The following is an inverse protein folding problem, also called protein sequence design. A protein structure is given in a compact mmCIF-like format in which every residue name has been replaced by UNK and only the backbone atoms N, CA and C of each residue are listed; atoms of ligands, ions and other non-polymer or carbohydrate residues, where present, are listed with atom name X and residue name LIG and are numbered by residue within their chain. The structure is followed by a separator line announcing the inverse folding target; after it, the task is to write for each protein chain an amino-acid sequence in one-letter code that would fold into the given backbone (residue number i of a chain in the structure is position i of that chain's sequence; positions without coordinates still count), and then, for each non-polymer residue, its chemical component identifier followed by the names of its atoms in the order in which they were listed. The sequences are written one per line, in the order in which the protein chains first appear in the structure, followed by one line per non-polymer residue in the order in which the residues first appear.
data_IF_143055440356
#
_entry.id   IF_143055440356
#
_cell.length_a   1.000
_cell.length_b   1.000
_cell.length_c   1.000
_cell.angle_alpha   90.00
_cell.angle_beta   90.00
_cell.angle_gamma   90.00
#
_symmetry.space_group_name_H-M   'P 1'
#
loop_
_entity.id
_entity.type
_entity.pdbx_description
1 polymer ?
#
# COMPACT_ATOMS: atom_id res chain seq x y z
N UNK A 1 33.64 -34.76 -41.30
CA UNK A 1 33.33 -34.57 -40.54
C UNK A 1 32.12 -33.26 -39.65
N UNK A 2 31.22 -33.33 -39.41
CA UNK A 2 30.66 -32.69 -38.88
C UNK A 2 30.02 -33.08 -37.57
N UNK A 3 30.33 -31.60 -36.39
CA UNK A 3 30.12 -31.41 -35.21
C UNK A 3 28.74 -30.99 -34.78
N UNK A 4 27.57 -31.64 -34.75
CA UNK A 4 26.54 -31.89 -34.10
C UNK A 4 26.58 -31.00 -32.62
N UNK A 5 26.50 -29.87 -32.25
CA UNK A 5 26.39 -29.71 -30.64
C UNK A 5 25.26 -29.50 -30.33
N UNK A 6 24.79 -30.32 -29.25
CA UNK A 6 24.00 -30.62 -28.43
C UNK A 6 23.87 -29.66 -27.56
N UNK A 7 22.99 -28.22 -27.76
CA UNK A 7 22.59 -27.80 -26.90
C UNK A 7 21.32 -27.70 -25.86
N UNK A 8 21.84 -28.71 -24.60
CA UNK A 8 21.12 -29.14 -23.89
C UNK A 8 20.31 -27.77 -22.63
N UNK A 9 19.34 -27.74 -23.31
CA UNK A 9 18.48 -26.29 -22.34
C UNK A 9 18.32 -27.57 -20.87
N UNK A 10 18.57 -26.78 -20.48
CA UNK A 10 18.27 -27.23 -18.82
C UNK A 10 17.17 -26.24 -18.44
N UNK A 11 16.36 -26.29 -18.60
CA UNK A 11 14.84 -25.95 -17.60
C UNK A 11 15.06 -26.11 -16.36
N UNK A 12 15.93 -25.45 -15.67
CA UNK A 12 15.33 -25.37 -14.33
C UNK A 12 14.03 -25.14 -13.62
N UNK A 13 12.94 -25.86 -14.31
CA UNK A 13 12.02 -25.52 -13.18
C UNK A 13 12.25 -25.14 -11.71
N UNK A 14 12.64 -24.04 -11.41
CA UNK A 14 12.58 -23.51 -9.52
C UNK A 14 11.34 -24.15 -9.41
N UNK A 15 10.70 -25.01 -9.20
CA UNK A 15 9.62 -25.68 -8.08
C UNK A 15 10.37 -25.00 -6.62
N UNK A 16 10.12 -23.84 -6.79
CA UNK A 16 10.50 -22.90 -5.52
C UNK A 16 9.43 -24.34 -4.05
N UNK A 17 9.80 -24.62 -3.64
CA UNK A 17 9.46 -25.24 -1.79
C UNK A 17 8.63 -24.10 -1.71
N UNK A 18 7.18 -24.17 -1.73
CA UNK A 18 6.22 -22.90 -1.30
C UNK A 18 6.31 -23.28 0.34
N UNK A 19 6.78 -22.08 0.97
CA UNK A 19 6.76 -22.04 2.33
C UNK A 19 5.78 -21.79 2.91
N UNK A 20 4.85 -22.65 4.07
CA UNK A 20 3.81 -23.17 4.74
C UNK A 20 3.74 -20.99 4.68
N UNK A 21 2.19 -20.61 5.02
CA UNK A 21 1.29 -19.57 5.23
C UNK A 21 2.14 -19.22 6.58
N UNK A 22 1.89 -18.33 7.18
CA UNK A 22 1.87 -17.32 7.94
C UNK A 22 0.82 -17.09 8.33
N UNK A 23 0.53 -17.42 9.84
CA UNK A 23 -0.09 -16.40 10.45
C UNK A 23 0.19 -15.70 11.82
N UNK A 24 -1.07 -14.35 12.05
CA UNK A 24 -0.56 -13.98 13.30
C UNK A 24 -2.35 -13.20 13.85
N UNK A 25 -2.46 -13.48 15.27
CA UNK A 25 -3.94 -12.74 15.41
C UNK A 25 -3.10 -11.59 16.11
N UNK A 26 -4.07 -10.31 16.50
CA UNK A 26 -3.95 -9.52 17.70
C UNK A 26 -5.24 -9.05 18.25
N UNK A 27 -5.50 -8.49 19.41
CA UNK A 27 -6.41 -7.97 20.28
C UNK A 27 -6.63 -6.70 19.55
N UNK A 28 -7.21 -5.98 19.10
CA UNK A 28 -7.77 -4.57 18.54
C UNK A 28 -7.75 -3.99 19.99
N UNK A 29 -7.15 -2.46 20.49
CA UNK A 29 -7.79 -1.66 21.46
C UNK A 29 -9.22 -1.29 21.23
N UNK A 30 -10.25 -1.08 22.36
CA UNK A 30 -11.41 -0.65 21.90
C UNK A 30 -11.39 0.76 21.61
N UNK A 31 -12.28 1.41 20.52
CA UNK A 31 -12.67 2.16 19.95
C UNK A 31 -14.27 2.90 20.43
N UNK A 32 -13.77 4.55 20.64
CA UNK A 32 -14.83 4.88 20.96
C UNK A 32 -16.05 5.92 19.98
N UNK A 33 -15.31 5.64 18.73
CA UNK A 33 -16.24 5.89 17.90
C UNK A 33 -16.18 4.80 16.46
N UNK A 34 -17.46 4.54 16.03
CA UNK A 34 -17.37 3.36 14.84
C UNK A 34 -17.13 3.92 13.75
N UNK A 35 -16.52 4.11 12.42
CA UNK A 35 -17.09 4.30 11.32
C UNK A 35 -18.04 3.43 10.44
N UNK A 36 -18.74 4.12 9.61
CA UNK A 36 -19.56 2.75 8.65
C UNK A 36 -19.07 3.59 7.27
N UNK A 37 -18.16 2.54 6.41
CA UNK A 37 -18.16 3.00 4.81
C UNK A 37 -19.11 3.41 4.16
N UNK A 38 -19.73 4.47 3.71
CA UNK A 38 -20.48 4.32 2.43
C UNK A 38 -20.27 3.60 1.33
N UNK A 39 -21.41 3.11 0.72
CA UNK A 39 -21.23 1.89 -0.79
C UNK A 39 -20.87 2.78 -1.77
N UNK A 40 -19.97 2.18 -2.34
CA UNK A 40 -19.32 2.66 -3.42
C UNK A 40 -20.56 2.68 -4.55
N UNK A 41 -20.93 3.54 -5.04
CA UNK A 41 -22.02 4.03 -5.72
C UNK A 41 -21.96 3.71 -7.67
N UNK A 42 -22.74 3.18 -8.46
CA UNK A 42 -23.62 3.66 -9.49
C UNK A 42 -22.60 4.59 -10.50
N UNK A 43 -21.73 3.63 -11.47
CA UNK A 43 -21.63 4.70 -12.55
C UNK A 43 -22.56 5.66 -13.28
N UNK A 44 -22.34 6.65 -12.98
CA UNK A 44 -22.90 7.96 -14.12
C UNK A 44 -21.83 8.63 -14.72
N UNK A 45 -22.38 9.06 -15.67
CA UNK A 45 -21.66 9.83 -16.96
C UNK A 45 -20.94 10.96 -16.07
N UNK A 46 -19.80 10.74 -16.05
CA UNK A 46 -18.73 11.93 -15.34
C UNK A 46 -19.19 13.33 -15.79
N UNK A 47 -19.71 14.11 -15.18
CA UNK A 47 -19.37 15.59 -14.97
C UNK A 47 -18.46 16.20 -14.24
N UNK A 48 -16.84 16.19 -14.59
CA UNK A 48 -15.91 16.19 -13.26
C UNK A 48 -15.84 17.30 -13.42
N UNK A 49 -15.48 17.54 -11.91
CA UNK A 49 -15.39 19.20 -11.13
C UNK A 49 -14.35 19.24 -11.31
N UNK A 50 -13.30 20.49 -11.62
CA UNK A 50 -11.71 20.69 -11.05
C UNK A 50 -11.33 20.92 -9.94
N UNK A 51 -10.21 19.99 -9.80
CA UNK A 51 -9.07 19.93 -8.89
C UNK A 51 -9.17 20.99 -8.68
N UNK A 52 -9.47 21.87 -7.95
CA UNK A 52 -9.30 23.54 -7.06
C UNK A 52 -9.25 22.97 -5.68
N UNK A 53 -7.93 23.11 -5.08
CA UNK A 53 -7.86 23.12 -3.45
C UNK A 53 -8.19 24.74 -2.75
N UNK A 54 -9.23 24.50 -2.49
CA UNK A 54 -10.02 25.28 -1.40
C UNK A 54 -9.20 25.42 0.12
N UNK A 55 -8.41 24.57 0.79
CA UNK A 55 -8.63 24.72 2.18
C UNK A 55 -6.99 23.42 2.08
N UNK A 56 -5.88 23.74 2.83
CA UNK A 56 -5.45 22.71 3.37
C UNK A 56 -4.81 22.95 4.58
N UNK A 57 -5.39 21.48 5.58
CA UNK A 57 -4.40 21.48 7.33
C UNK A 57 -3.57 20.89 7.40
N UNK A 58 -2.71 20.72 7.71
CA UNK A 58 -1.78 20.36 8.26
C UNK A 58 -1.69 19.66 9.85
N UNK A 59 -1.68 18.51 10.29
CA UNK A 59 -1.93 17.96 11.42
C UNK A 59 -0.90 17.24 11.87
N UNK A 60 0.32 17.03 11.00
CA UNK A 60 1.64 17.06 11.54
C UNK A 60 1.84 15.57 11.71
N UNK A 61 2.71 14.96 12.65
CA UNK A 61 3.41 14.52 12.90
C UNK A 61 2.01 12.73 13.37
N UNK A 62 1.58 12.08 12.78
CA UNK A 62 0.98 10.74 13.38
C UNK A 62 1.26 10.13 14.61
N UNK A 63 0.87 10.05 15.46
CA UNK A 63 1.55 9.45 16.63
C UNK A 63 0.89 8.74 17.49
N UNK A 64 1.18 7.94 18.43
CA UNK A 64 0.27 7.60 19.67
C UNK A 64 0.93 7.99 21.06
N UNK A 65 -0.01 9.31 21.63
CA UNK A 65 0.48 10.35 22.34
C UNK A 65 0.49 9.48 23.73
N UNK A 66 -0.34 8.58 23.93
CA UNK A 66 -0.63 7.66 25.22
C UNK A 66 0.46 6.86 25.57
N UNK A 67 1.72 6.72 24.47
CA UNK A 67 2.85 5.17 24.54
C UNK A 67 3.81 6.27 25.81
N UNK A 68 4.84 5.00 26.31
CA UNK A 68 5.98 5.35 26.84
C UNK A 68 6.96 5.47 25.90
N UNK A 69 6.90 4.94 25.03
CA UNK A 69 7.91 4.81 24.16
C UNK A 69 7.85 5.75 22.81
N UNK A 70 9.05 6.99 22.24
CA UNK A 70 8.22 7.29 21.27
C UNK A 70 8.84 6.46 20.10
N UNK A 71 7.92 6.40 18.88
CA UNK A 71 7.80 5.09 17.96
C UNK A 71 8.06 6.55 16.32
N UNK A 72 8.78 5.64 15.98
CA UNK A 72 9.51 6.24 14.60
C UNK A 72 8.82 5.63 13.32
N UNK A 73 8.22 5.67 12.55
CA UNK A 73 7.80 5.02 11.47
C UNK A 73 7.96 5.72 9.94
N UNK A 74 8.19 4.08 9.38
CA UNK A 74 8.63 4.50 7.66
C UNK A 74 7.76 4.01 6.85
N UNK A 75 7.32 4.84 5.62
CA UNK A 75 5.98 5.00 5.15
C UNK A 75 4.87 3.90 5.65
N UNK A 76 3.94 3.75 5.07
CA UNK A 76 2.72 2.71 5.01
C UNK A 76 1.38 3.31 4.44
N UNK A 77 0.22 2.70 5.01
CA UNK A 77 -0.94 2.80 4.03
C UNK A 77 -2.10 2.54 5.48
N UNK A 78 -3.38 3.14 4.71
CA UNK A 78 -4.55 2.94 5.56
C UNK A 78 -5.28 1.64 5.23
N UNK A 79 -6.08 1.07 6.50
CA UNK A 79 -7.15 -0.03 5.89
C UNK A 79 -8.04 -0.10 6.72
N UNK A 80 -8.97 -0.44 6.51
CA UNK A 80 -10.12 -0.38 6.97
C UNK A 80 -11.14 -1.95 6.83
N UNK A 81 -11.47 -1.91 8.34
CA UNK A 81 -11.83 -3.37 8.52
C UNK A 81 -13.38 -3.03 9.53
N UNK A 82 -14.71 -3.50 9.63
CA UNK A 82 -15.72 -3.80 10.50
C UNK A 82 -15.75 -2.31 11.22
N UNK A 83 -15.60 -1.12 10.44
CA UNK A 83 -15.98 0.03 10.81
C UNK A 83 -14.58 0.86 11.42
N UNK A 84 -12.92 0.08 11.47
CA UNK A 84 -12.29 0.27 12.64
C UNK A 84 -10.97 0.51 11.26
N UNK A 85 -10.33 2.09 11.00
CA UNK A 85 -9.09 2.54 9.82
C UNK A 85 -8.19 1.64 11.30
N UNK A 86 -7.18 1.40 10.68
CA UNK A 86 -5.79 0.73 10.97
C UNK A 86 -4.73 1.65 9.86
N UNK A 87 -3.73 1.80 10.80
CA UNK A 87 -1.80 1.90 9.48
C UNK A 87 -1.41 1.00 9.54
N UNK A 88 -0.75 0.59 8.80
CA UNK A 88 0.15 -0.43 8.45
C UNK A 88 1.22 0.18 7.92
N UNK A 89 2.33 0.10 8.72
CA UNK A 89 3.74 0.83 8.25
C UNK A 89 4.90 0.23 7.93
N UNK A 90 5.88 0.82 7.55
CA UNK A 90 7.18 0.38 7.28
C UNK A 90 8.17 -0.22 8.40
N UNK A 91 9.51 -0.20 8.24
CA UNK A 91 10.51 -0.14 9.46
C UNK A 91 9.92 0.65 10.78
N UNK A 92 9.57 0.39 11.91
CA UNK A 92 9.05 0.91 12.56
C UNK A 92 10.21 0.46 14.21
N UNK A 93 10.94 1.56 14.69
CA UNK A 93 11.55 1.90 15.65
C UNK A 93 10.44 2.90 17.04
N UNK A 94 11.08 1.78 17.82
CA UNK A 94 10.57 2.38 19.40
C UNK A 94 11.83 3.09 20.30
N UNK A 95 11.79 4.10 20.91
CA UNK A 95 13.09 5.03 21.70
C UNK A 95 12.09 5.08 23.25
N UNK A 96 13.14 4.85 24.27
CA UNK A 96 12.62 4.80 25.54
C UNK A 96 12.89 6.42 25.66
N UNK A 97 11.51 6.87 26.19
CA UNK A 97 11.22 9.03 26.56
C UNK A 97 12.09 9.02 27.64
N UNK A 98 12.56 8.76 28.01
CA UNK A 98 13.47 8.73 29.71
C UNK A 98 15.01 8.28 28.80
N UNK A 99 15.39 7.56 28.32
CA UNK A 99 17.12 7.30 27.70
C UNK A 99 17.33 7.77 26.71
N UNK A 100 15.94 7.72 25.64
CA UNK A 100 16.53 7.80 24.18
C UNK A 100 17.29 6.67 23.16
N UNK A 101 17.45 5.67 23.85
CA UNK A 101 18.35 4.06 23.39
C UNK A 101 16.57 3.48 22.80
N UNK A 102 17.07 2.73 21.93
CA UNK A 102 16.34 1.31 20.94
C UNK A 102 15.81 0.62 22.07
N UNK A 103 14.59 0.66 22.20
CA UNK A 103 14.11 -0.31 23.05
C UNK A 103 13.30 -1.74 21.95
N UNK A 104 12.93 -1.59 21.00
CA UNK A 104 12.00 -2.20 19.74
C UNK A 104 12.66 -1.91 18.73
N UNK A 105 12.41 -2.97 17.67
CA UNK A 105 12.34 -2.67 16.27
C UNK A 105 11.89 -3.84 15.47
N UNK A 106 10.68 -3.57 14.81
CA UNK A 106 10.36 -4.40 13.62
C UNK A 106 9.98 -3.63 12.34
N UNK A 107 10.05 -4.78 11.22
CA UNK A 107 10.19 -4.51 9.95
C UNK A 107 8.68 -3.53 9.40
N UNK A 108 7.81 -4.16 9.97
CA UNK A 108 6.03 -3.33 9.94
C UNK A 108 5.40 -3.27 11.04
N UNK A 109 4.87 -2.82 11.27
CA UNK A 109 3.99 -2.29 12.46
C UNK A 109 2.43 -1.71 12.00
N UNK A 110 1.53 -1.97 13.22
CA UNK A 110 0.32 -1.30 12.82
C UNK A 110 -0.16 -0.74 14.10
N UNK A 111 -1.29 0.55 13.49
CA UNK A 111 -1.96 1.14 14.41
C UNK A 111 -3.12 1.23 14.22
N UNK A 112 -4.32 1.89 15.26
CA UNK A 112 -5.51 2.08 14.71
C UNK A 112 -5.82 3.59 15.01
N UNK A 113 -6.28 4.01 13.88
CA UNK A 113 -6.78 5.71 14.18
C UNK A 113 -7.64 5.81 15.37
N UNK A 114 -7.96 6.33 16.07
CA UNK A 114 -8.29 6.54 17.44
C UNK A 114 -9.62 7.63 17.02
N UNK A 115 -9.37 8.56 16.08
CA UNK A 115 -10.49 9.80 15.98
C UNK A 115 -10.17 10.41 14.09
N UNK A 116 -11.46 10.06 13.62
CA UNK A 116 -11.10 10.77 12.54
C UNK A 116 -11.55 12.46 11.82
N UNK A 117 -11.30 13.14 13.12
CA UNK A 117 -11.23 14.28 13.27
C UNK A 117 -9.87 15.11 13.29
N UNK A 118 -8.95 14.22 13.84
CA UNK A 118 -7.65 13.76 14.19
C UNK A 118 -7.00 12.97 13.87
N UNK A 119 -6.56 12.66 12.70
CA UNK A 119 -5.95 11.58 11.52
C UNK A 119 -4.80 11.44 11.91
N UNK A 120 -3.97 12.53 13.02
CA UNK A 120 -2.76 12.24 13.32
C UNK A 120 -2.49 11.28 15.17
N UNK A 121 -4.52 11.17 15.51
CA UNK A 121 -4.03 10.62 16.66
C UNK A 121 -4.03 8.80 16.27
N UNK A 122 -3.15 8.13 16.77
CA UNK A 122 -2.91 6.80 16.76
C UNK A 122 -2.92 5.93 18.00
N UNK A 123 -3.41 4.53 17.86
CA UNK A 123 -3.08 4.19 19.21
C UNK A 123 -2.25 2.65 18.72
N UNK A 124 -0.73 2.51 19.27
CA UNK A 124 -0.56 1.39 18.54
C UNK A 124 -1.04 0.26 19.24
N UNK A 125 -0.86 -1.07 18.92
CA UNK A 125 -1.09 -2.30 19.30
C UNK A 125 -0.12 -3.51 18.70
N UNK A 126 0.69 -3.04 18.31
CA UNK A 126 1.58 -3.88 17.98
C UNK A 126 3.42 -3.91 18.42
N UNK A 127 3.08 -2.96 18.38
CA UNK A 127 4.87 -2.39 18.57
C UNK A 127 4.92 -1.97 20.12
N UNK A 128 4.60 -3.02 21.12
CA UNK A 128 4.49 -2.79 22.60
C UNK A 128 5.07 -4.03 22.77
N UNK A 129 5.51 -3.82 24.27
CA UNK A 129 6.42 -5.47 24.98
C UNK A 129 6.14 -6.19 24.93
N UNK A 130 4.45 -6.20 25.24
CA UNK A 130 3.61 -7.40 25.45
C UNK A 130 3.55 -8.81 24.05
N UNK A 131 3.60 -8.17 23.16
CA UNK A 131 4.23 -8.31 21.62
C UNK A 131 5.44 -8.79 21.54
N UNK A 132 6.38 -8.76 22.38
CA UNK A 132 8.21 -9.08 21.94
C UNK A 132 8.33 -8.14 20.95
N UNK A 133 7.97 -6.91 20.02
CA UNK A 133 8.40 -6.34 19.06
C UNK A 133 8.22 -6.84 17.94
N UNK A 134 7.02 -7.79 17.52
CA UNK A 134 7.08 -8.59 16.43
C UNK A 134 6.72 -7.73 15.48
N UNK A 135 6.97 -8.06 13.93
CA UNK A 135 6.37 -7.41 12.70
C UNK A 135 4.95 -8.07 13.47
N UNK A 136 3.79 -6.89 12.71
CA UNK A 136 2.53 -7.25 12.09
C UNK A 136 2.15 -8.33 11.40
N UNK A 137 3.07 -8.17 10.34
CA UNK A 137 2.52 -8.82 9.03
C UNK A 137 3.89 -10.13 8.97
N UNK A 138 3.55 -11.37 9.81
CA UNK A 138 4.08 -12.01 9.93
C UNK A 138 5.26 -12.70 8.89
N UNK A 139 6.65 -13.01 9.43
CA UNK A 139 6.93 -13.93 8.64
C UNK A 139 7.17 -15.10 8.41
N UNK A 140 7.19 -15.82 7.42
CA UNK A 140 7.70 -17.13 7.52
C UNK A 140 9.13 -18.02 8.19
N UNK A 141 8.74 -19.28 8.06
CA UNK A 141 9.53 -19.65 9.13
C UNK A 141 10.90 -19.27 8.79
N UNK A 142 11.20 -19.37 7.38
CA UNK A 142 12.48 -19.56 6.43
C UNK A 142 13.21 -17.74 6.55
N UNK A 143 12.12 -16.92 6.59
CA UNK A 143 12.11 -15.31 6.87
C UNK A 143 12.68 -15.07 7.86
N UNK A 144 12.12 -15.93 8.93
CA UNK A 144 12.17 -15.29 10.68
C UNK A 144 13.63 -15.97 10.89
N UNK A 145 13.81 -17.07 10.38
CA UNK A 145 15.81 -17.42 10.28
C UNK A 145 16.50 -16.40 10.57
N UNK A 146 16.42 -15.73 9.63
CA UNK A 146 17.30 -14.16 9.71
C UNK A 146 17.18 -13.38 10.73
N UNK A 147 16.40 -13.66 11.30
CA UNK A 147 15.68 -12.49 12.62
C UNK A 147 16.80 -12.03 13.54
N UNK A 148 17.57 -11.56 13.70
CA UNK A 148 18.34 -11.19 14.59
C UNK A 148 19.71 -10.87 14.33
N UNK A 149 19.94 -11.09 13.26
CA UNK A 149 21.49 -10.55 13.03
C UNK A 149 21.52 -9.65 12.00
N UNK A 150 22.15 -8.43 12.96
CA UNK A 150 22.77 -7.10 12.48
C UNK A 150 22.87 -7.24 10.56
N UNK A 151 23.41 -8.46 10.23
CA UNK A 151 23.62 -8.51 9.26
C UNK A 151 22.90 -8.90 7.76
N UNK A 152 22.01 -9.69 7.52
CA UNK A 152 20.91 -10.00 6.99
C UNK A 152 19.30 -10.27 7.95
N UNK A 153 18.79 -9.42 7.03
CA UNK A 153 17.34 -9.67 7.38
C UNK A 153 15.97 -9.60 6.04
N UNK A 154 15.35 -10.74 6.97
CA UNK A 154 14.04 -9.93 5.86
C UNK A 154 12.69 -8.63 6.14
N UNK A 155 12.42 -8.05 5.28
CA UNK A 155 11.38 -6.50 5.76
C UNK A 155 10.15 -6.76 5.01
N UNK A 156 9.51 -6.36 5.21
CA UNK A 156 8.16 -6.41 4.24
C UNK A 156 7.09 -4.89 4.55
N UNK A 157 7.35 -4.46 3.49
CA UNK A 157 7.18 -3.12 3.47
C UNK A 157 5.84 -2.69 2.56
N UNK A 158 5.17 -2.07 2.89
CA UNK A 158 4.36 -1.22 2.12
C UNK A 158 4.21 0.17 1.83
N UNK A 159 3.47 0.60 0.88
CA UNK A 159 3.71 2.23 1.03
C UNK A 159 2.15 2.38 -0.51
N UNK A 160 1.30 1.39 0.05
CA UNK A 160 0.14 1.48 -0.66
C UNK A 160 -0.95 1.32 1.13
N UNK A 161 -2.52 1.75 0.47
CA UNK A 161 -3.70 1.24 1.36
C UNK A 161 -3.73 -0.05 0.97
N UNK A 162 -4.16 -1.07 2.20
CA UNK A 162 -4.93 -2.25 1.71
C UNK A 162 -6.36 -1.92 0.95
N UNK A 163 -6.74 -3.14 0.19
CA UNK A 163 -8.33 -2.49 0.08
C UNK A 163 -9.22 -3.49 0.95
N UNK A 164 -10.64 -3.16 1.36
CA UNK A 164 -11.53 -4.01 2.04
C UNK A 164 -12.35 -4.79 0.97
N UNK A 165 -11.87 -5.72 0.75
CA UNK A 165 -12.87 -7.35 0.13
C UNK A 165 -14.18 -7.28 0.30
N UNK A 166 -14.14 -7.40 2.07
CA UNK A 166 -15.71 -7.05 2.71
C UNK A 166 -15.97 -6.85 4.04
N UNK A 167 -16.99 -6.30 4.67
CA UNK A 167 -16.40 -5.18 5.63
C UNK A 167 -15.52 -6.16 6.46
N UNK A 168 -15.56 -7.38 6.69
CA UNK A 168 -14.32 -7.86 7.59
C UNK A 168 -13.61 -8.63 7.54
N UNK A 169 -13.22 -8.05 6.08
CA UNK A 169 -12.04 -9.13 5.26
C UNK A 169 -11.22 -7.74 4.16
N UNK A 170 -10.10 -7.71 4.44
CA UNK A 170 -9.66 -6.93 3.68
C UNK A 170 -7.88 -7.58 2.95
N UNK A 171 -7.51 -6.96 1.78
CA UNK A 171 -6.41 -7.45 1.38
C UNK A 171 -4.93 -6.60 1.12
N UNK A 172 -3.91 -6.82 1.08
CA UNK A 172 -2.77 -5.72 1.12
C UNK A 172 -1.90 -6.13 0.82
N UNK A 173 -1.03 -5.46 0.27
CA UNK A 173 0.63 -6.02 -0.68
C UNK A 173 1.89 -5.92 0.19
N UNK A 174 2.70 -6.22 -0.15
CA UNK A 174 4.30 -5.80 0.66
C UNK A 174 5.21 -6.43 -0.13
N UNK A 175 6.56 -4.98 -0.49
CA UNK A 175 7.59 -5.37 -0.96
C UNK A 175 8.47 -6.99 -0.21
N UNK A 176 9.03 -7.69 -0.52
CA UNK A 176 9.54 -8.91 0.25
C UNK A 176 11.26 -8.36 -0.37
N UNK A 177 11.67 -7.46 1.10
CA UNK A 177 13.17 -7.16 1.06
C UNK A 177 13.87 -8.02 1.71
N UNK A 178 15.06 -8.59 0.57
CA UNK A 178 16.18 -9.09 1.83
C UNK A 178 17.13 -8.07 2.13
N UNK A 179 17.77 -8.17 3.08
CA UNK A 179 18.83 -7.16 3.32
C UNK A 179 20.16 -8.02 3.49
N UNK A 180 20.85 -7.94 2.88
CA UNK A 180 22.64 -8.42 3.44
C UNK A 180 23.03 -7.86 4.23
N UNK A 181 23.14 -6.49 4.56
CA UNK A 181 23.67 -5.96 5.16
C UNK A 181 23.14 -4.77 5.33
N UNK A 182 23.72 -3.80 6.34
CA UNK A 182 23.47 -1.97 6.16
C UNK A 182 22.77 -1.50 5.04
N UNK A 183 23.57 -1.94 4.17
CA UNK A 183 23.19 -1.11 3.22
C UNK A 183 23.16 -1.39 1.84
N UNK A 184 23.06 -3.40 1.91
CA UNK A 184 22.87 -3.36 0.75
C UNK A 184 21.25 -4.70 0.89
N UNK A 185 20.64 -4.52 -0.34
CA UNK A 185 19.23 -5.03 0.49
C UNK A 185 18.46 -5.26 -1.87
N UNK A 186 18.19 -6.13 -1.44
CA UNK A 186 17.22 -7.04 -2.61
C UNK A 186 15.93 -7.08 -2.67
N UNK A 187 15.17 -6.57 -3.47
CA UNK A 187 13.64 -6.95 -3.87
C UNK A 187 13.47 -8.10 -4.39
N UNK A 188 12.96 -9.34 -3.58
CA UNK A 188 12.80 -10.71 -4.31
C UNK A 188 11.49 -10.77 -4.93
N UNK A 189 10.56 -9.63 -4.96
CA UNK A 189 9.01 -9.82 -5.11
C UNK A 189 7.71 -9.19 -3.99
N UNK A 190 6.86 -9.40 -4.38
CA UNK A 190 5.88 -8.79 -3.99
C UNK A 190 4.96 -10.16 -3.01
N UNK A 191 4.38 -10.01 -1.57
CA UNK A 191 3.88 -10.60 -1.05
C UNK A 191 2.06 -10.44 -0.76
N UNK A 192 1.29 -11.25 -0.56
CA UNK A 192 -0.52 -10.81 0.03
C UNK A 192 -0.44 -10.54 1.72
N UNK A 193 -0.78 -9.88 1.97
CA UNK A 193 -1.52 -10.51 2.89
C UNK A 193 -3.16 -10.20 3.30
N UNK A 194 -4.13 -11.43 4.06
CA UNK A 194 -5.09 -11.00 4.60
C UNK A 194 -5.48 -10.37 5.74
N UNK A 195 -5.93 -9.56 5.81
CA UNK A 195 -6.69 -9.34 6.95
C UNK A 195 -8.65 -10.16 7.56
N UNK A 196 -8.40 -10.47 8.59
CA UNK A 196 -9.58 -11.22 8.89
C UNK A 196 -10.19 -10.53 10.02
N UNK A 197 -11.08 -9.54 10.50
CA UNK A 197 -11.35 -9.32 11.81
C UNK A 197 -12.72 -10.29 12.44
N UNK A 198 -12.51 -10.33 13.14
CA UNK A 198 -13.59 -11.28 14.34
C UNK A 198 -14.41 -9.95 15.40
N UNK A 199 -15.98 -9.72 14.79
CA UNK A 199 -16.06 -8.64 15.10
C UNK A 199 -17.13 -8.96 16.88
N UNK A 200 -16.83 -10.15 17.38
CA UNK A 200 -17.47 -10.32 18.10
C UNK A 200 -16.28 -10.53 19.29
N UNK A 201 -14.82 -11.27 19.25
CA UNK A 201 -13.79 -11.01 20.14
C UNK A 201 -12.71 -10.23 19.84
N UNK A 202 -13.26 -8.97 18.73
CA UNK A 202 -12.51 -7.69 18.59
C UNK A 202 -10.83 -8.20 18.40
N UNK A 203 -10.53 -9.61 17.48
CA UNK A 203 -9.68 -9.70 17.16
C UNK A 203 -9.03 -9.59 15.57
N UNK A 204 -7.83 -9.32 14.98
CA UNK A 204 -7.52 -9.06 13.94
C UNK A 204 -6.82 -10.40 13.55
N UNK A 205 -6.48 -11.54 12.44
CA UNK A 205 -6.02 -12.39 11.85
C UNK A 205 -5.20 -11.71 11.00
N UNK A 206 -4.00 -12.20 11.09
CA UNK A 206 -3.35 -11.82 9.37
C UNK A 206 -2.54 -12.83 8.98
N UNK A 207 -2.91 -13.15 7.87
CA UNK A 207 -2.73 -14.24 7.02
C UNK A 207 -1.74 -13.92 5.63
N UNK A 208 -0.56 -14.65 5.69
CA UNK A 208 0.03 -14.44 4.42
C UNK A 208 -0.17 -16.08 3.56
N UNK A 209 -0.88 -16.03 2.26
CA UNK A 209 -1.25 -17.36 1.89
C UNK A 209 0.62 -17.73 1.62
N UNK A 210 1.32 -17.02 1.03
CA UNK A 210 2.56 -17.19 -0.02
C UNK A 210 3.69 -16.35 0.30
N UNK A 211 5.07 -17.10 0.31
CA UNK A 211 6.34 -16.02 0.55
C UNK A 211 6.11 -14.81 -0.25
N UNK A 212 6.37 -15.73 -1.43
CA UNK A 212 5.83 -14.61 -2.87
C UNK A 212 4.40 -14.70 -3.13
N UNK A 213 3.62 -13.50 -3.95
CA UNK A 213 2.73 -13.81 -4.34
C UNK A 213 2.75 -13.11 -6.18
N UNK A 214 4.07 -12.44 -6.15
CA UNK A 214 4.57 -12.12 -7.79
C UNK A 214 6.33 -12.09 -7.41
N UNK A 215 6.96 -12.35 -8.15
CA UNK A 215 8.71 -12.41 -8.36
C UNK A 215 8.48 -11.07 -9.08
N UNK A 216 9.90 -10.96 -8.53
CA UNK A 216 10.75 -9.49 -9.60
C UNK A 216 10.69 -9.45 -10.78
N UNK A 217 10.39 -10.96 -11.23
CA UNK A 217 10.32 -10.99 -12.63
C UNK A 217 9.22 -10.69 -13.28
N UNK A 218 8.08 -10.48 -12.42
CA UNK A 218 6.59 -10.09 -13.06
C UNK A 218 6.17 -8.55 -12.55
N UNK A 219 5.37 -8.16 -13.30
CA UNK A 219 4.53 -7.26 -12.60
C UNK A 219 3.84 -7.46 -11.21
N UNK A 220 4.00 -5.96 -10.16
CA UNK A 220 3.93 -6.13 -9.08
C UNK A 220 2.13 -6.11 -8.82
N UNK A 221 1.41 -6.61 -9.10
CA UNK A 221 -0.04 -5.99 -8.90
C UNK A 221 -0.73 -6.10 -7.71
N UNK A 222 -1.07 -4.89 -7.14
CA UNK A 222 -1.61 -4.46 -5.96
C UNK A 222 -0.65 -3.36 -5.21
N UNK A 223 0.86 -3.61 -5.68
CA UNK A 223 1.82 -2.84 -4.69
C UNK A 223 1.53 -1.44 -4.89
N UNK A 224 1.07 -1.09 -5.79
CA UNK A 224 0.63 0.88 -6.22
C UNK A 224 -0.74 0.71 -5.83
N UNK A 225 -1.45 0.59 -6.23
CA UNK A 225 -2.92 0.96 -5.50
C UNK A 225 -3.62 -0.46 -5.65
N UNK A 226 -4.70 -0.38 -5.03
CA UNK A 226 -6.09 -1.16 -5.25
C UNK A 226 -7.85 -0.45 -5.19
N UNK A 227 -8.70 -1.17 -5.71
CA UNK A 227 -9.82 -0.59 -5.17
C UNK A 227 -10.66 -2.30 -5.34
N UNK A 228 -11.95 -1.61 -4.70
CA UNK A 228 -12.85 -2.89 -5.00
C UNK A 228 -14.04 -2.42 -5.67
N UNK A 229 -14.74 -2.74 -6.56
CA UNK A 229 -15.42 -2.48 -7.22
C UNK A 229 -16.58 -3.65 -7.81
N UNK A 230 -18.16 -3.49 -7.47
CA UNK A 230 -19.02 -4.46 -7.73
C UNK A 230 -18.38 -5.89 -7.44
N UNK A 231 -17.76 -6.32 -6.34
CA UNK A 231 -17.32 -7.61 -6.08
C UNK A 231 -15.60 -7.77 -6.92
N UNK A 232 -15.39 -6.93 -7.31
CA UNK A 232 -14.04 -7.60 -8.18
C UNK A 232 -12.68 -6.46 -7.37
N UNK A 233 -11.95 -6.75 -6.81
CA UNK A 233 -10.65 -6.33 -7.12
C UNK A 233 -10.11 -5.61 -8.02
N UNK A 234 -9.37 -4.68 -7.82
CA UNK A 234 -8.73 -3.90 -9.34
C UNK A 234 -7.58 -3.46 -8.56
N UNK A 235 -6.01 -4.14 -9.18
CA UNK A 235 -4.83 -4.12 -8.44
C UNK A 235 -3.87 -3.65 -9.58
N UNK A 236 -3.67 -2.42 -9.07
CA UNK A 236 -2.75 -2.00 -9.73
C UNK A 236 -1.56 -1.93 -9.25
N UNK A 237 -0.22 -2.42 -10.79
CA UNK A 237 1.14 -2.56 -10.34
C UNK A 237 1.87 -1.72 -11.31
N UNK A 238 3.23 -1.11 -10.56
CA UNK A 238 4.51 -0.20 -11.67
C UNK A 238 5.34 -0.73 -12.09
N UNK A 239 5.80 -0.75 -13.14
CA UNK A 239 6.81 -0.70 -13.92
C UNK A 239 7.89 0.36 -14.11
N UNK A 240 8.86 0.28 -13.98
CA UNK A 240 9.73 1.57 -14.45
C UNK A 240 10.51 1.72 -15.26
N UNK A 241 10.24 2.52 -16.56
CA UNK A 241 11.19 2.92 -17.40
C UNK A 241 12.28 3.29 -17.38
N UNK A 242 13.04 3.31 -18.45
CA UNK A 242 14.26 3.78 -18.59
C UNK A 242 14.24 5.36 -18.61
N UNK A 243 13.16 6.18 -18.82
CA UNK A 243 13.20 7.42 -19.14
C UNK A 243 12.89 7.75 -17.27
N UNK A 244 13.01 7.18 -16.39
CA UNK A 244 12.29 7.48 -14.83
C UNK A 244 10.97 7.49 -14.54
N UNK A 245 10.20 7.25 -15.67
CA UNK A 245 8.45 7.39 -15.92
C UNK A 245 8.31 6.44 -15.50
N UNK A 246 6.98 5.70 -15.22
CA UNK A 246 5.97 4.32 -14.90
C UNK A 246 5.07 4.21 -15.51
N UNK A 247 5.09 2.37 -16.21
CA UNK A 247 3.73 1.81 -16.69
C UNK A 247 2.89 1.72 -15.42
N UNK A 248 1.58 1.76 -15.66
CA UNK A 248 0.70 1.10 -14.76
C UNK A 248 0.18 0.09 -15.13
N UNK A 249 0.17 -1.19 -14.63
CA UNK A 249 -0.51 -2.21 -15.32
C UNK A 249 -1.74 -2.68 -14.41
N UNK A 250 -2.53 -3.51 -14.72
CA UNK A 250 -4.03 -3.35 -13.67
C UNK A 250 -3.81 -5.25 -13.99
N UNK A 251 -4.42 -5.54 -13.07
CA UNK A 251 -4.79 -6.79 -12.58
C UNK A 251 -6.50 -6.75 -12.02
N UNK A 252 -7.00 -8.40 -11.74
CA UNK A 252 -8.43 -8.25 -11.35
C UNK A 252 -8.70 -9.54 -10.81
N UNK A 253 -9.23 -9.51 -9.76
CA UNK A 253 -9.98 -10.93 -8.95
C UNK A 253 -10.86 -10.75 -8.33
N UNK A 254 -12.10 -11.79 -8.96
CA UNK A 254 -13.46 -11.53 -8.16
C UNK A 254 -13.37 -11.99 -6.41
N UNK A 255 -13.82 -10.69 -5.36
CA UNK A 255 -13.50 -11.28 -3.95
C UNK A 255 -14.32 -12.88 -3.80
N UNK A 256 -13.24 -13.00 -2.99
CA UNK A 256 -13.68 -14.48 -2.03
C UNK A 256 -12.33 -15.05 -2.60
N UNK A 257 -12.03 -15.00 -4.14
CA UNK A 257 -11.06 -15.69 -4.89
C UNK A 257 -9.47 -14.81 -4.70
N UNK A 258 -9.08 -14.17 -3.52
CA UNK A 258 -8.20 -13.62 -3.56
C UNK A 258 -6.64 -14.71 -3.49
N UNK A 259 -6.91 -15.63 -2.86
CA UNK A 259 -5.53 -16.60 -2.47
C UNK A 259 -5.67 -17.21 -3.96
N UNK A 260 -6.60 -17.69 -4.64
CA UNK A 260 -6.23 -18.68 -6.34
C UNK A 260 -6.10 -18.26 -7.39
N UNK A 261 -4.95 -17.92 -7.71
CA UNK A 261 -4.49 -17.47 -8.65
C UNK A 261 -5.45 -17.73 -10.33
N UNK A 262 -5.67 -18.94 -10.32
CA UNK A 262 -6.89 -19.10 -11.51
C UNK A 262 -7.43 -18.33 -11.86
N UNK A 263 -8.19 -17.27 -11.06
CA UNK A 263 -9.23 -16.44 -10.62
C UNK A 263 -8.87 -14.85 -11.52
N UNK A 264 -7.31 -14.90 -11.13
CA UNK A 264 -6.41 -13.70 -11.22
C UNK A 264 -7.09 -13.20 -13.53
N UNK A 265 -6.85 -12.45 -13.77
CA UNK A 265 -7.48 -11.53 -15.21
C UNK A 265 -6.43 -10.54 -14.67
N UNK A 266 -5.27 -10.81 -15.98
CA UNK A 266 -5.06 -9.68 -16.47
C UNK A 266 -4.99 -8.93 -17.63
N UNK A 267 -4.77 -7.04 -17.31
CA UNK A 267 -5.52 -6.45 -18.84
C UNK A 267 -4.57 -6.55 -19.87
N UNK A 268 -4.55 -6.22 -21.12
CA UNK A 268 -4.07 -6.06 -21.80
C UNK A 268 -4.58 -4.98 -22.76
N UNK A 269 -3.76 -4.10 -22.98
CA UNK A 269 -4.37 -2.73 -23.71
C UNK A 269 -4.50 -2.66 -25.10
N UNK A 270 -3.60 -3.88 -25.66
CA UNK A 270 -3.61 -4.00 -26.48
C UNK A 270 -5.00 -4.74 -27.60
N UNK A 271 -5.72 -5.79 -26.86
CA UNK A 271 -6.73 -6.34 -26.96
C UNK A 271 -8.26 -5.55 -26.45
N UNK A 272 -7.71 -4.83 -25.40
CA UNK A 272 -8.67 -3.96 -24.58
C UNK A 272 -9.75 -4.61 -23.45
N UNK A 273 -8.62 -5.98 -23.36
CA UNK A 273 -9.61 -6.87 -22.83
C UNK A 273 -8.72 -7.22 -21.40
N UNK A 274 -8.94 -8.31 -20.90
CA UNK A 274 -8.41 -9.03 -19.66
C UNK A 274 -8.42 -10.41 -20.28
N UNK A 275 -7.06 -11.07 -20.01
CA UNK A 275 -6.89 -12.56 -20.47
C UNK A 275 -6.47 -13.30 -19.03
N UNK A 276 -6.38 -14.82 -18.76
CA UNK A 276 -5.91 -15.46 -17.79
C UNK A 276 -4.06 -15.60 -17.79
N UNK A 277 -3.55 -15.22 -19.05
CA UNK A 277 -2.21 -15.27 -19.00
C UNK A 277 -1.69 -13.65 -18.55
N UNK A 278 -0.79 -14.41 -17.45
CA UNK A 278 -0.14 -13.04 -16.76
C UNK A 278 1.07 -12.48 -17.91
N UNK A 279 1.05 -11.13 -18.01
CA UNK A 279 1.79 -10.86 -18.86
C UNK A 279 3.43 -10.29 -18.56
N UNK A 280 4.62 -11.34 -19.54
CA UNK A 280 5.66 -11.42 -18.75
C UNK A 280 6.59 -9.51 -19.13
N UNK A 281 6.89 -9.18 -18.05
CA UNK A 281 7.71 -7.94 -18.49
C UNK A 281 9.00 -7.85 -19.62
N UNK A 282 8.19 -7.33 -20.50
CA UNK A 282 9.13 -7.69 -21.99
C UNK A 282 9.33 -6.10 -22.87
N UNK A 283 9.72 -6.12 -24.25
CA UNK A 283 9.63 -4.87 -24.86
C UNK A 283 8.25 -4.39 -25.19
N UNK A 284 7.35 -5.15 -25.07
CA UNK A 284 5.69 -4.84 -25.14
C UNK A 284 5.52 -4.17 -23.72
N UNK A 285 6.04 -3.54 -22.89
CA UNK A 285 5.75 -3.57 -21.90
C UNK A 285 4.32 -2.22 -21.40
N UNK A 286 4.52 -1.60 -22.72
CA UNK A 286 3.44 -0.55 -22.58
C UNK A 286 1.97 -0.66 -23.44
N UNK A 287 1.99 -2.18 -24.35
CA UNK A 287 0.56 -2.28 -24.36
C UNK A 287 -0.03 -3.33 -23.60
N UNK A 288 0.72 -3.48 -22.25
CA UNK A 288 -0.31 -3.94 -21.50
C UNK A 288 -0.44 -3.12 -19.91
N UNK A 289 -0.16 -1.82 -20.10
CA UNK A 289 -0.05 -1.14 -19.42
C UNK A 289 -1.66 -0.12 -19.60
N UNK A 290 -2.39 0.07 -18.37
CA UNK A 290 -3.69 1.24 -18.27
C UNK A 290 -3.34 2.18 -18.18
N UNK A 291 -2.23 2.42 -17.90
CA UNK A 291 -1.99 4.24 -18.40
C UNK A 291 -0.09 3.88 -18.36
N UNK A 292 0.25 4.52 -19.44
CA UNK A 292 1.68 4.42 -20.14
C UNK A 292 2.44 5.58 -19.42
N UNK A 293 3.67 5.26 -19.60
CA UNK A 293 4.73 6.24 -18.98
C UNK A 293 4.84 7.31 -18.90
N UNK A 294 3.70 8.37 -18.30
CA UNK A 294 3.52 9.74 -18.47
C UNK A 294 4.22 10.44 -17.16
N UNK A 295 4.61 9.31 -16.07
CA UNK A 295 4.87 9.93 -14.74
C UNK A 295 5.70 9.34 -14.11
N UNK A 296 6.18 9.87 -12.73
CA UNK A 296 7.21 9.25 -11.77
C UNK A 296 5.96 8.85 -10.55
N UNK A 297 5.70 7.87 -11.18
CA UNK A 297 4.80 7.07 -10.17
C UNK A 297 5.43 6.32 -9.26
N UNK A 298 5.48 6.24 -7.73
CA UNK A 298 5.92 6.27 -6.67
C UNK A 298 5.00 5.01 -5.73
N UNK A 299 4.09 5.81 -5.35
CA UNK A 299 2.58 5.21 -4.54
C UNK A 299 1.53 5.55 -4.64
N UNK A 300 0.29 5.18 -4.79
CA UNK A 300 -0.91 5.71 -5.17
C UNK A 300 -1.98 5.03 -4.00
N UNK A 301 -3.25 5.85 -4.55
CA UNK A 301 -4.30 5.42 -4.28
C UNK A 301 -5.35 5.40 -5.42
N UNK A 302 -6.39 4.61 -5.45
CA UNK A 302 -7.46 4.73 -6.59
C UNK A 302 -8.48 4.81 -5.46
N UNK A 303 -9.92 5.27 -5.80
CA UNK A 303 -10.97 5.34 -5.13
C UNK A 303 -12.20 6.10 -5.64
N UNK A 304 -13.41 5.78 -5.59
CA UNK A 304 -14.53 6.50 -6.31
C UNK A 304 -14.91 7.97 -5.12
N UNK A 305 -14.85 9.42 -5.88
CA UNK A 305 -14.85 10.05 -5.67
C UNK A 305 -16.54 10.89 -6.22
N UNK A 306 -17.66 10.64 -5.19
CA UNK A 306 -18.68 11.41 -5.44
C UNK A 306 -18.79 12.71 -5.82
N UNK A 307 -18.01 13.65 -4.92
CA UNK A 307 -17.44 15.04 -5.18
C UNK A 307 -16.95 15.70 -7.05
N UNK A 308 -16.46 14.47 -7.27
CA UNK A 308 -15.90 14.68 -8.76
C UNK A 308 -16.71 13.66 -9.75
N UNK A 309 -17.43 12.80 -9.18
CA UNK A 309 -18.21 11.76 -9.98
C UNK A 309 -17.30 11.02 -10.62
N UNK A 310 -15.97 10.87 -10.20
CA UNK A 310 -15.08 10.14 -10.91
C UNK A 310 -14.11 9.17 -10.57
N UNK A 311 -13.51 7.91 -10.67
CA UNK A 311 -12.74 7.50 -10.11
C UNK A 311 -11.39 8.30 -10.26
N UNK A 312 -10.50 8.52 -8.82
CA UNK A 312 -9.75 9.34 -9.02
C UNK A 312 -9.11 8.69 -8.95
N UNK A 313 -7.44 8.68 -9.31
CA UNK A 313 -5.94 8.02 -8.90
C UNK A 313 -4.62 9.04 -7.97
N UNK A 314 -5.07 9.46 -6.67
CA UNK A 314 -4.09 10.38 -5.97
C UNK A 314 -2.33 9.67 -6.09
N UNK A 315 -1.74 9.90 -6.76
CA UNK A 315 -0.27 9.71 -6.28
C UNK A 315 0.80 10.56 -5.89
N UNK A 316 1.84 9.56 -5.21
CA UNK A 316 3.14 10.52 -4.60
C UNK A 316 4.70 10.39 -5.59
N UNK A 317 5.16 11.62 -5.88
CA UNK A 317 5.99 11.50 -6.67
C UNK A 317 7.33 11.52 -5.50
N UNK A 318 7.68 10.34 -5.04
CA UNK A 318 9.06 10.01 -4.40
C UNK A 318 10.66 10.69 -4.84
N UNK A 319 11.49 11.17 -3.96
CA UNK A 319 12.39 11.52 -4.60
C UNK A 319 12.18 12.59 -5.85
N UNK A 320 11.77 12.75 -6.33
CA UNK A 320 11.64 14.31 -7.27
C UNK A 320 11.02 15.22 -7.14
N UNK A 321 9.88 15.39 -6.67
CA UNK A 321 9.42 16.79 -6.32
C UNK A 321 8.82 16.94 -4.79
N UNK A 322 8.61 15.48 -4.19
CA UNK A 322 7.71 15.43 -2.98
C UNK A 322 6.10 16.25 -3.14
N UNK A 323 5.51 15.77 -4.77
CA UNK A 323 4.15 16.13 -4.73
C UNK A 323 3.37 15.03 -4.80
N UNK A 324 2.09 15.49 -4.10
CA UNK A 324 0.24 14.95 -4.34
C UNK A 324 0.09 15.10 -5.73
N UNK A 325 -0.24 14.44 -6.94
CA UNK A 325 -0.84 14.65 -7.91
C UNK A 325 -2.75 13.89 -8.30
N UNK A 326 -3.34 14.33 -8.84
CA UNK A 326 -4.83 13.64 -9.24
C UNK A 326 -4.38 12.85 -10.94
N UNK A 327 -4.88 11.86 -11.20
CA UNK A 327 -5.40 11.47 -12.53
C UNK A 327 -7.11 10.85 -12.04
N UNK A 328 -7.78 11.13 -13.22
CA UNK A 328 -9.29 10.58 -13.36
C UNK A 328 -9.25 10.01 -14.73
N UNK A 329 -10.73 9.26 -13.90
CA UNK A 329 -11.01 8.34 -14.84
C UNK A 329 -12.66 7.78 -14.93
N UNK A 330 -13.64 7.64 -15.65
CA UNK A 330 -14.89 6.97 -15.38
C UNK A 330 -14.85 5.61 -14.82
N UNK A 331 -14.07 5.32 -15.07
CA UNK A 331 -13.88 3.40 -14.55
C UNK A 331 -12.76 3.05 -13.92
N UNK A 332 -12.41 2.30 -13.32
CA UNK A 332 -10.91 1.93 -12.54
C UNK A 332 -9.97 1.22 -13.76
N UNK A 333 -10.34 1.19 -14.89
CA UNK A 333 -9.74 0.50 -16.50
C UNK A 333 -9.67 1.86 -17.47
N UNK A 334 -9.74 2.92 -16.83
CA UNK A 334 -9.73 4.28 -17.43
C UNK A 334 -11.14 4.53 -18.68
N UNK A 335 -10.79 5.11 -19.81
CA UNK A 335 -9.65 5.33 -19.77
C UNK A 335 -9.15 6.89 -18.83
N UNK A 336 -7.32 6.48 -18.56
CA UNK A 336 -7.88 7.39 -17.44
C UNK A 336 -6.92 9.04 -18.01
N UNK A 337 -7.58 9.99 -17.84
CA UNK A 337 -6.88 11.63 -17.90
C UNK A 337 -5.67 11.48 -17.30
N UNK A 338 -4.63 11.70 -18.48
CA UNK A 338 -3.03 11.79 -18.11
C UNK A 338 -2.78 13.30 -17.36
N UNK A 339 -3.39 13.72 -17.74
CA UNK A 339 -2.87 15.38 -17.25
C UNK A 339 -3.59 15.55 -15.80
N UNK A 340 -2.58 15.29 -15.08
CA UNK A 340 -2.45 15.81 -13.86
C UNK A 340 -2.22 16.95 -13.00
N UNK A 341 -3.18 17.25 -11.98
CA UNK A 341 -3.15 18.13 -10.99
C UNK A 341 -2.29 18.09 -9.80
N UNK A 342 -1.50 18.85 -9.35
CA UNK A 342 -1.17 19.41 -8.44
C UNK A 342 -1.76 19.80 -7.57
N UNK A 343 -2.02 18.52 -6.14
CA UNK A 343 -3.22 18.43 -5.07
C UNK A 343 -2.37 19.29 -3.69
N UNK A 344 -1.21 18.79 -3.23
CA UNK A 344 -0.47 19.32 -2.39
C UNK A 344 1.51 18.89 -2.88
N UNK A 345 2.33 20.38 -2.78
CA UNK A 345 3.78 19.83 -2.76
C UNK A 345 3.97 19.91 -1.12
N UNK A 346 4.62 18.86 -0.55
CA UNK A 346 5.47 18.89 0.94
C UNK A 346 6.42 19.51 1.11
N UNK A 347 7.31 19.54 1.96
CA UNK A 347 8.42 20.65 2.06
C UNK A 347 9.55 19.44 2.31
N UNK A 348 10.41 18.74 2.45
CA UNK A 348 11.10 17.90 3.03
C UNK A 348 11.90 18.75 4.13
N UNK A 349 12.22 17.61 4.96
CA UNK A 349 13.44 18.44 6.10
C UNK A 349 14.71 18.75 5.52
N UNK A 350 15.56 19.37 6.30
CA UNK A 350 16.77 20.08 5.85
C UNK A 350 17.94 18.72 5.82
N UNK A 351 18.64 18.66 4.05
CA UNK A 351 19.10 17.22 3.89
C UNK A 351 18.21 15.87 3.99
N UNK A 352 17.14 15.73 3.95
CA UNK A 352 16.12 14.71 3.63
C UNK A 352 15.34 14.94 2.91
N UNK A 353 14.26 13.79 2.63
CA UNK A 353 13.50 13.70 1.51
C UNK A 353 12.03 13.07 1.87
N UNK A 354 10.85 13.79 1.20
CA UNK A 354 9.75 13.00 1.33
C UNK A 354 9.02 11.98 0.46
N UNK A 355 8.73 10.78 1.17
CA UNK A 355 8.15 9.56 0.13
C UNK A 355 6.73 8.94 0.88
N UNK A 356 6.54 7.69 0.44
CA UNK A 356 5.53 6.87 0.75
C UNK A 356 4.33 7.55 1.31
N UNK A 357 3.90 8.25 0.00
CA UNK A 357 2.50 9.73 0.08
C UNK A 357 1.38 8.89 -0.83
N UNK A 358 0.41 8.71 0.68
CA UNK A 358 -0.87 7.82 -0.06
C UNK A 358 -1.97 8.94 0.44
N UNK A 359 -3.41 8.46 -0.05
CA UNK A 359 -4.51 9.41 0.62
C UNK A 359 -5.09 8.07 0.93
N UNK A 360 -5.68 8.68 1.88
CA UNK A 360 -6.64 8.08 2.95
C UNK A 360 -8.53 8.43 2.54
N UNK A 361 -9.12 8.28 1.89
CA UNK A 361 -10.14 8.60 1.30
C UNK A 361 -11.48 8.50 2.89
N UNK A 362 -10.87 7.23 3.30
CA UNK A 362 -12.24 6.79 4.39
C UNK A 362 -12.03 7.48 5.41
N UNK A 363 -11.13 8.85 6.26
CA UNK A 363 -11.26 9.32 6.89
C UNK A 363 -12.41 10.75 6.16
N UNK A 364 -13.13 11.22 4.97
CA UNK A 364 -14.05 12.40 5.23
C UNK A 364 -14.80 11.86 4.79
N UNK A 365 -15.27 10.59 4.49
CA UNK A 365 -16.88 9.73 4.30
C UNK A 365 -17.49 9.30 5.13
N UNK A 366 -18.11 10.29 6.57
CA UNK A 366 -19.10 10.08 7.13
C UNK A 366 -20.52 10.50 6.42
N UNK A 367 -21.44 10.40 7.51
CA UNK A 367 -22.96 10.38 7.07
C UNK A 367 -23.07 12.11 7.10
N UNK A 368 -23.43 12.39 5.45
CA UNK A 368 -23.71 13.51 5.51
C UNK A 368 -22.13 14.52 5.20
N UNK A 369 -21.25 13.67 4.50
CA UNK A 369 -20.38 14.40 3.90
C UNK A 369 -20.07 13.58 2.53
N UNK A 370 -19.95 14.25 1.64
CA UNK A 370 -19.37 14.20 -0.03
C UNK A 370 -18.19 13.37 -0.21
N UNK A 371 -18.42 12.16 -0.55
CA UNK A 371 -16.69 11.49 -0.70
C UNK A 371 -16.25 11.80 -1.42
N UNK A 372 -14.80 12.54 -1.00
CA UNK A 372 -13.84 12.47 -2.18
C UNK A 372 -13.93 14.47 -2.38
N UNK A 373 -14.84 14.75 -1.78
CA UNK A 373 -14.46 16.77 -1.17
C UNK A 373 -13.43 17.04 -0.32
N UNK A 374 -13.05 15.58 0.12
CA UNK A 374 -12.44 16.20 1.33
C UNK A 374 -11.37 15.02 1.41
N UNK A 375 -9.90 14.83 1.44
CA UNK A 375 -8.82 14.07 1.74
C UNK A 375 -8.36 14.28 2.80
N UNK A 376 -8.06 12.86 3.54
CA UNK A 376 -6.60 12.68 4.18
C UNK A 376 -5.28 12.45 2.95
N UNK A 377 -4.54 13.12 3.41
CA UNK A 377 -3.36 12.66 2.49
C UNK A 377 -2.24 12.22 3.83
N UNK A 378 -1.37 11.26 3.59
CA UNK A 378 -0.25 10.92 4.50
C UNK A 378 1.11 10.38 3.37
N UNK A 379 2.42 11.24 4.24
CA UNK A 379 3.25 10.69 3.59
C UNK A 379 4.91 10.88 4.63
N UNK A 380 5.57 10.19 4.56
CA UNK A 380 6.67 10.12 5.54
C UNK A 380 7.81 11.20 5.39
N UNK A 381 8.20 12.27 6.01
CA UNK A 381 8.75 13.41 6.37
C UNK A 381 9.89 12.50 6.70
N UNK A 382 11.18 13.31 5.85
CA UNK A 382 12.30 12.98 6.18
C UNK A 382 13.35 14.22 6.86
N UNK A 383 14.24 13.97 7.62
CA UNK A 383 15.31 14.97 7.67
C UNK A 383 16.59 13.95 7.96
N UNK A 384 17.74 14.77 8.00
CA UNK A 384 18.56 14.14 8.70
C UNK A 384 18.82 13.25 10.08
N UNK A 385 17.76 13.33 10.86
CA UNK A 385 17.59 12.75 12.26
C UNK A 385 16.44 12.09 12.60
N UNK A 386 15.33 12.29 11.77
CA UNK A 386 14.38 12.05 12.55
C UNK A 386 13.18 11.65 10.63
N UNK A 387 12.45 10.50 10.48
CA UNK A 387 11.58 10.04 9.63
C UNK A 387 10.15 9.50 10.76
N UNK A 388 9.32 10.16 10.42
CA UNK A 388 7.61 9.88 10.35
C UNK A 388 6.60 10.39 9.89
N UNK A 389 5.68 9.46 9.78
CA UNK A 389 4.46 9.88 9.14
C UNK A 389 3.47 11.43 9.16
N UNK A 390 3.73 12.04 8.42
CA UNK A 390 2.75 13.17 8.66
C UNK A 390 1.06 13.57 7.57
N UNK A 391 0.40 13.91 8.64
CA UNK A 391 -0.78 13.80 7.99
C UNK A 391 -1.65 15.35 7.87
N UNK A 392 -1.99 15.30 6.64
CA UNK A 392 -2.90 16.61 6.21
C UNK A 392 -3.96 16.50 5.43
N UNK A 393 -5.20 17.44 5.76
CA UNK A 393 -6.13 17.26 5.23
C UNK A 393 -6.54 18.46 3.75
N UNK A 394 -6.81 18.38 2.67
CA UNK A 394 -7.12 18.64 1.45
C UNK A 394 -8.99 18.46 1.30
N UNK A 395 -9.42 20.15 1.52
CA UNK A 395 -10.86 19.96 0.42
C UNK A 395 -10.62 20.85 -1.01
N UNK A 396 -11.38 20.15 -1.24
CA UNK A 396 -11.64 20.31 -3.04
C UNK A 396 -12.58 21.48 -2.77
N UNK A 397 -12.61 22.79 -3.96
CA UNK A 397 -13.88 23.52 -3.88
C UNK A 397 -14.66 22.96 -5.64
#
# INVERSE_FOLDING_TARGET
MIFSTLVLLCTVALAGAQTPAASQSFPIPSILTPYVPTKPLYFKTPVMKPFTISKVVNWWRMNDWAQVYDIYRDGGGSCSLYNRTFWVYCDTTAYSKTTGKIVGAASNSMTLAMDFNYPNRLKDFTMIPSTGWKPAIPFTDYEASFSGNIGTRYALWTYTNCVQLTPTRAMHFFNVQKFYNAYSSKQYGNTMAIYTMDPVTNQITIERPEQYWYLNTTYPYGSFASVVVNNVAYLYGIDRLYSGNYDVHLAKVPVGYETNRNYYRYYDAASGGFSYTMPVPTARRQANAVIQGTQPFSTGTVFWSDYHNAFLLVFFNNWVDSTFRVLSAPSPIGPWNVSNTVVYQSTPGPGGYNYGGNASPIYYQKPGQVAGKDLMLQYTYQNTSNRYPNALHVTFT
#
